data_IF_249377792304
#
_entry.id   IF_249377792304
#
_cell.length_a   1.000
_cell.length_b   1.000
_cell.length_c   1.000
_cell.angle_alpha   90.00
_cell.angle_beta   90.00
_cell.angle_gamma   90.00
#
_symmetry.space_group_name_H-M   'P 1'
#
loop_
_entity.id
_entity.type
_entity.pdbx_description
1 polymer ?
#
# COMPACT_ATOMS: atom_id res chain seq x y z
N UNK A 1 -1.01 -0.09 23.86
CA UNK A 1 -1.29 -1.06 24.73
C UNK A 1 -1.44 -2.11 23.29
N UNK A 2 -0.92 -3.01 23.56
CA UNK A 2 -0.69 -4.43 22.56
C UNK A 2 -2.69 -4.67 22.26
N UNK A 3 -2.92 -4.77 20.79
CA UNK A 3 -4.05 -4.74 20.71
C UNK A 3 -4.59 -5.98 21.25
N UNK A 4 -5.15 -6.96 22.18
CA UNK A 4 -5.66 -8.11 22.71
C UNK A 4 -6.72 -8.93 22.17
N UNK A 5 -6.09 -9.04 21.10
CA UNK A 5 -7.29 -9.58 20.08
C UNK A 5 -7.77 -10.75 20.35
N UNK A 6 -7.50 -11.62 21.29
CA UNK A 6 -7.71 -12.90 22.20
C UNK A 6 -8.70 -12.35 23.28
N UNK A 7 -8.85 -10.95 23.78
CA UNK A 7 -9.84 -10.41 25.10
C UNK A 7 -11.00 -9.65 23.86
N UNK A 8 -11.12 -9.88 22.79
CA UNK A 8 -12.29 -8.84 22.02
C UNK A 8 -12.93 -10.16 21.47
N UNK A 9 -14.28 -10.39 22.50
CA UNK A 9 -14.93 -11.56 22.08
C UNK A 9 -16.08 -11.12 20.88
N UNK A 10 -16.34 -10.14 20.57
CA UNK A 10 -17.01 -9.70 19.63
C UNK A 10 -16.29 -9.85 17.80
N UNK A 11 -14.30 -9.27 18.14
CA UNK A 11 -13.74 -10.16 16.75
C UNK A 11 -13.44 -11.38 16.64
N UNK A 12 -13.12 -11.73 18.02
CA UNK A 12 -13.48 -13.59 17.96
C UNK A 12 -14.46 -13.90 17.17
N UNK A 13 -15.83 -13.88 17.70
CA UNK A 13 -16.66 -14.11 16.74
C UNK A 13 -16.94 -13.57 15.28
N UNK A 14 -16.39 -12.87 15.17
CA UNK A 14 -16.19 -12.52 13.35
C UNK A 14 -15.13 -13.38 12.41
N UNK A 15 -14.10 -13.46 13.60
CA UNK A 15 -13.01 -14.44 13.01
C UNK A 15 -13.75 -16.17 12.77
N UNK A 16 -14.12 -16.27 13.67
CA UNK A 16 -14.72 -17.60 13.87
C UNK A 16 -15.70 -18.19 12.51
N UNK A 17 -16.54 -16.96 12.38
CA UNK A 17 -17.15 -17.38 11.21
C UNK A 17 -16.62 -17.11 9.88
N UNK A 18 -15.68 -16.40 10.03
CA UNK A 18 -14.97 -16.24 8.37
C UNK A 18 -14.13 -16.89 8.25
N UNK A 19 -13.57 -18.01 9.28
CA UNK A 19 -12.47 -19.22 9.05
C UNK A 19 -13.41 -20.01 8.72
N UNK A 20 -14.87 -20.37 8.79
CA UNK A 20 -15.46 -21.15 8.35
C UNK A 20 -15.80 -20.83 6.50
N UNK A 21 -15.74 -20.17 6.28
CA UNK A 21 -16.01 -19.51 4.83
C UNK A 21 -14.39 -20.02 4.37
N UNK A 22 -13.42 -19.27 5.28
CA UNK A 22 -11.76 -19.41 4.54
C UNK A 22 -11.69 -20.93 4.15
N UNK A 23 -11.87 -22.12 5.16
CA UNK A 23 -11.84 -23.53 5.05
C UNK A 23 -12.61 -23.65 4.10
N UNK A 24 -13.70 -23.54 3.43
CA UNK A 24 -14.80 -23.74 2.11
C UNK A 24 -13.93 -23.25 0.77
N UNK A 25 -13.05 -21.75 1.14
CA UNK A 25 -12.39 -21.60 -0.01
C UNK A 25 -10.90 -22.46 -0.47
N UNK A 26 -10.62 -22.22 0.72
CA UNK A 26 -9.11 -23.53 0.66
C UNK A 26 -9.44 -24.25 0.01
N UNK A 27 -10.39 -25.27 0.64
CA UNK A 27 -10.57 -26.51 0.22
C UNK A 27 -11.34 -26.53 -1.21
N UNK A 28 -12.02 -25.62 -1.61
CA UNK A 28 -12.23 -25.59 -3.15
C UNK A 28 -10.77 -25.57 -4.13
N UNK A 29 -10.01 -24.15 -3.67
CA UNK A 29 -8.72 -23.85 -4.41
C UNK A 29 -7.96 -24.75 -4.30
N UNK A 30 -7.68 -25.86 -3.10
CA UNK A 30 -6.43 -26.97 -3.07
C UNK A 30 -7.11 -28.32 -4.02
N UNK A 31 -8.63 -28.49 -4.22
CA UNK A 31 -8.85 -29.37 -4.74
C UNK A 31 -8.89 -28.91 -6.18
N UNK A 32 -9.11 -27.75 -6.85
CA UNK A 32 -8.54 -26.97 -8.14
C UNK A 32 -7.16 -27.72 -8.57
N UNK A 33 -5.76 -26.75 -7.70
CA UNK A 33 -5.29 -27.03 -7.62
C UNK A 33 -4.31 -28.67 -8.17
N UNK A 34 -4.96 -29.32 -7.62
CA UNK A 34 -4.65 -31.35 -7.50
C UNK A 34 -5.44 -31.24 -8.92
N UNK A 35 -6.70 -31.37 -9.16
CA UNK A 35 -6.96 -31.69 -10.49
C UNK A 35 -6.26 -31.26 -11.41
N UNK A 36 -5.71 -30.30 -11.69
CA UNK A 36 -5.40 -29.35 -12.87
C UNK A 36 -3.42 -30.15 -12.55
N UNK A 37 -2.55 -30.41 -11.28
CA UNK A 37 -1.74 -30.81 -11.23
C UNK A 37 -1.62 -32.50 -11.84
N UNK A 38 -2.85 -33.31 -11.72
CA UNK A 38 -2.99 -34.19 -11.98
C UNK A 38 -3.01 -34.69 -13.32
N UNK A 39 -4.25 -33.75 -13.84
CA UNK A 39 -3.87 -33.46 -15.31
C UNK A 39 -2.82 -33.09 -16.34
N UNK A 40 -1.81 -32.48 -15.74
CA UNK A 40 -0.46 -32.46 -16.35
C UNK A 40 0.42 -33.52 -16.38
N UNK A 41 0.34 -34.25 -15.01
CA UNK A 41 1.29 -34.89 -14.67
C UNK A 41 0.24 -36.25 -15.79
N UNK A 42 -0.55 -36.68 -15.81
CA UNK A 42 -1.52 -37.71 -17.13
C UNK A 42 -0.77 -37.69 -18.17
N UNK A 43 -1.17 -35.99 -18.80
CA UNK A 43 -0.92 -35.50 -19.86
C UNK A 43 1.04 -35.85 -20.18
N UNK A 44 1.82 -35.55 -19.43
CA UNK A 44 3.39 -35.94 -19.63
C UNK A 44 3.39 -36.84 -19.80
N UNK A 45 3.36 -38.22 -18.57
CA UNK A 45 2.84 -39.40 -18.43
C UNK A 45 2.11 -40.14 -19.94
N UNK A 46 1.18 -39.73 -20.69
CA UNK A 46 0.65 -40.45 -21.49
C UNK A 46 1.82 -40.32 -22.75
N UNK A 47 2.44 -38.88 -22.60
CA UNK A 47 3.19 -38.76 -24.21
C UNK A 47 4.25 -39.36 -24.25
N UNK A 48 5.17 -39.61 -22.89
CA UNK A 48 6.14 -40.15 -22.63
C UNK A 48 6.55 -41.66 -22.51
N UNK A 49 4.63 -42.49 -22.87
CA UNK A 49 4.60 -43.72 -23.30
C UNK A 49 4.13 -43.40 -24.65
N UNK A 50 4.00 -42.49 -25.46
CA UNK A 50 4.13 -42.66 -27.05
C UNK A 50 2.63 -42.34 -27.27
N UNK A 51 1.50 -42.45 -26.27
CA UNK A 51 -0.05 -42.16 -26.52
C UNK A 51 -0.12 -40.74 -26.36
N UNK A 52 0.09 -39.90 -27.30
CA UNK A 52 -0.09 -38.57 -27.50
C UNK A 52 -1.50 -38.09 -27.36
N UNK A 53 -2.44 -38.87 -28.28
CA UNK A 53 -3.60 -38.03 -28.69
C UNK A 53 -4.18 -38.60 -27.16
N UNK A 54 -4.49 -39.94 -26.62
CA UNK A 54 -5.00 -40.18 -25.79
C UNK A 54 -4.91 -39.48 -24.44
N UNK A 55 -3.54 -39.09 -24.02
CA UNK A 55 -2.39 -38.23 -23.33
C UNK A 55 -3.04 -36.87 -23.03
N UNK A 56 -3.59 -36.05 -24.22
CA UNK A 56 -3.74 -34.57 -24.03
C UNK A 56 -5.60 -34.69 -23.66
N UNK A 57 -6.11 -35.76 -24.18
CA UNK A 57 -7.29 -35.93 -23.83
C UNK A 57 -7.75 -36.36 -22.29
N UNK A 58 -6.97 -37.02 -21.84
CA UNK A 58 -7.28 -37.72 -20.36
C UNK A 58 -6.51 -36.28 -19.28
N UNK A 59 -5.71 -35.52 -20.32
CA UNK A 59 -4.80 -34.53 -19.33
C UNK A 59 -6.01 -33.32 -18.69
N UNK A 60 -6.60 -33.11 -20.01
CA UNK A 60 -7.51 -31.82 -20.35
C UNK A 60 -8.76 -31.87 -19.33
N UNK A 61 -9.44 -33.04 -19.36
CA UNK A 61 -10.60 -33.91 -18.69
C UNK A 61 -10.39 -32.61 -17.14
N UNK A 62 -9.20 -33.24 -16.29
CA UNK A 62 -9.24 -32.80 -15.06
C UNK A 62 -8.43 -31.50 -14.88
N UNK A 63 -7.98 -30.92 -15.86
CA UNK A 63 -7.40 -29.49 -16.30
C UNK A 63 -8.64 -28.46 -15.62
N UNK A 64 -9.69 -28.99 -16.86
CA UNK A 64 -11.18 -28.06 -16.99
C UNK A 64 -11.93 -28.10 -15.78
N UNK A 65 -11.90 -29.36 -15.15
CA UNK A 65 -12.42 -29.29 -13.87
C UNK A 65 -11.68 -28.44 -13.09
N UNK A 66 -10.67 -28.53 -13.07
CA UNK A 66 -10.06 -27.64 -11.95
C UNK A 66 -10.19 -26.29 -12.02
N UNK A 67 -10.16 -25.71 -13.30
CA UNK A 67 -10.30 -24.45 -13.65
C UNK A 67 -12.04 -23.80 -13.85
N UNK A 68 -13.21 -24.79 -13.91
CA UNK A 68 -14.18 -25.00 -13.05
C UNK A 68 -14.38 -24.57 -11.83
N UNK A 69 -13.26 -25.19 -10.80
CA UNK A 69 -13.67 -24.92 -9.11
C UNK A 69 -13.19 -23.48 -8.98
N UNK A 70 -11.98 -23.23 -9.98
CA UNK A 70 -11.77 -21.63 -9.54
C UNK A 70 -13.07 -21.17 -9.87
N UNK A 71 -13.51 -21.12 -11.12
CA UNK A 71 -14.46 -20.04 -12.00
C UNK A 71 -15.49 -19.72 -10.99
N UNK A 72 -15.75 -21.03 -10.22
CA UNK A 72 -17.18 -21.15 -8.90
C UNK A 72 -16.79 -20.61 -8.00
N UNK A 73 -15.12 -20.69 -7.88
CA UNK A 73 -15.22 -20.18 -6.03
C UNK A 73 -15.15 -18.75 -6.40
N UNK A 74 -14.58 -18.01 -7.53
CA UNK A 74 -14.11 -16.55 -7.74
C UNK A 74 -15.12 -15.51 -6.90
N UNK A 75 -16.39 -15.59 -6.77
CA UNK A 75 -16.85 -14.42 -6.05
C UNK A 75 -16.98 -14.78 -4.92
N UNK A 76 -16.75 -15.90 -4.26
CA UNK A 76 -17.04 -16.87 -3.01
C UNK A 76 -15.64 -15.70 -2.22
N UNK A 77 -14.30 -16.18 -3.06
CA UNK A 77 -12.98 -15.08 -2.61
C UNK A 77 -13.29 -14.00 -2.47
N UNK A 78 -13.59 -13.45 -3.59
CA UNK A 78 -14.17 -11.77 -3.13
C UNK A 78 -15.48 -11.01 -2.36
N UNK A 79 -16.04 -11.84 -2.00
CA UNK A 79 -16.72 -11.64 -0.77
C UNK A 79 -16.26 -11.86 0.45
N UNK A 80 -15.50 -12.95 0.44
CA UNK A 80 -14.58 -13.33 1.73
C UNK A 80 -13.50 -11.91 1.86
N UNK A 81 -13.08 -11.79 0.74
CA UNK A 81 -12.04 -10.27 0.77
C UNK A 81 -12.92 -9.41 1.24
N UNK A 82 -13.80 -8.74 0.72
CA UNK A 82 -14.42 -8.38 0.90
C UNK A 82 -14.99 -7.94 2.34
N UNK A 83 -15.51 -9.11 2.92
CA UNK A 83 -16.05 -9.31 4.19
C UNK A 83 -14.85 -9.09 5.59
N UNK A 84 -13.82 -9.58 5.18
CA UNK A 84 -12.49 -9.60 5.62
C UNK A 84 -12.07 -7.90 5.96
N UNK A 85 -12.07 -7.14 5.12
CA UNK A 85 -11.90 -5.74 4.86
C UNK A 85 -13.08 -4.89 5.68
N UNK A 86 -14.26 -5.14 5.78
CA UNK A 86 -14.89 -4.70 6.47
C UNK A 86 -15.48 -5.10 7.90
N UNK A 87 -15.30 -6.44 8.03
CA UNK A 87 -15.77 -6.88 9.89
C UNK A 87 -14.79 -7.05 10.43
N UNK A 88 -13.45 -7.35 10.18
CA UNK A 88 -11.86 -7.31 10.40
C UNK A 88 -11.28 -6.45 11.21
N UNK A 89 -11.12 -5.58 9.68
CA UNK A 89 -10.41 -4.44 9.95
C UNK A 89 -11.17 -3.22 10.33
N UNK A 90 -12.73 -3.28 9.78
CA UNK A 90 -13.39 -2.43 10.08
C UNK A 90 -13.51 -2.41 11.70
N UNK A 91 -13.49 -3.62 12.19
CA UNK A 91 -13.34 -3.72 14.07
C UNK A 91 -12.64 -3.36 14.69
N UNK A 92 -11.04 -3.90 14.08
CA UNK A 92 -9.86 -3.06 14.63
C UNK A 92 -9.87 -2.23 14.33
N UNK A 93 -9.79 -0.98 13.62
CA UNK A 93 -9.91 0.53 13.63
C UNK A 93 -10.72 1.23 14.63
N UNK A 94 -12.23 0.40 14.76
CA UNK A 94 -13.18 1.19 15.62
C UNK A 94 -12.37 0.80 17.25
N UNK A 95 -12.03 -0.53 17.43
CA UNK A 95 -11.47 -0.04 18.71
C UNK A 95 -10.07 0.40 18.82
N UNK A 96 -9.50 1.01 17.98
CA UNK A 96 -8.28 1.33 18.13
C UNK A 96 -8.55 2.96 18.40
N UNK A 97 -9.68 3.67 17.81
CA UNK A 97 -10.02 4.82 17.89
C UNK A 97 -11.45 4.84 16.56
N UNK A 98 -12.64 5.49 17.84
CA UNK A 98 -14.10 5.14 17.09
C UNK A 98 -13.85 5.98 16.39
N UNK A 99 -13.50 7.41 16.06
CA UNK A 99 -13.31 7.64 14.33
C UNK A 99 -13.39 7.24 13.52
N UNK A 100 -11.85 5.83 13.77
CA UNK A 100 -11.24 5.75 12.30
C UNK A 100 -12.63 4.50 11.60
N UNK A 101 -12.62 4.79 10.29
CA UNK A 101 -13.25 4.04 9.80
C UNK A 101 -12.51 3.69 8.00
N UNK A 102 -12.94 2.58 7.19
CA UNK A 102 -12.37 2.09 6.49
C UNK A 102 -13.32 2.23 4.83
N UNK A 103 -12.91 1.77 3.83
CA UNK A 103 -14.02 2.67 2.57
C UNK A 103 -13.15 1.55 1.72
N UNK A 104 -13.41 0.09 1.56
CA UNK A 104 -12.31 -0.65 0.88
C UNK A 104 -12.44 -0.50 -0.79
N UNK A 105 -13.59 0.29 -1.01
CA UNK A 105 -13.66 0.54 -2.61
C UNK A 105 -13.31 1.60 -3.14
N UNK A 106 -13.08 2.82 -1.90
CA UNK A 106 -12.25 4.02 -2.86
C UNK A 106 -10.58 4.05 -1.74
N UNK A 107 -10.21 5.05 -2.49
CA UNK A 107 -8.89 5.51 -2.56
C UNK A 107 -8.44 6.31 -2.58
N UNK A 108 -7.01 6.90 -2.52
CA UNK A 108 -6.87 8.56 -2.78
C UNK A 108 -6.36 8.32 -4.54
N UNK A 109 -7.41 9.91 -5.06
CA UNK A 109 -7.16 9.77 -6.15
C UNK A 109 -6.18 9.67 -7.12
N UNK A 110 -5.96 9.88 -8.04
CA UNK A 110 -4.86 9.97 -9.29
C UNK A 110 -4.31 11.34 -9.19
N UNK A 111 -4.86 12.30 -9.17
CA UNK A 111 -4.78 13.95 -9.33
C UNK A 111 -4.38 14.26 -8.16
N UNK A 112 -5.05 13.85 -6.62
CA UNK A 112 -4.39 13.89 -5.44
C UNK A 112 -3.03 13.19 -5.54
N UNK A 113 -2.62 11.76 -5.87
CA UNK A 113 -1.11 11.22 -5.92
C UNK A 113 0.04 11.85 -6.89
N UNK A 114 -0.50 12.57 -8.12
CA UNK A 114 0.14 13.65 -8.67
C UNK A 114 0.58 14.40 -8.04
N UNK A 115 -0.54 15.61 -7.31
CA UNK A 115 -0.71 16.66 -6.65
C UNK A 115 0.46 16.17 -5.77
N UNK A 116 0.35 15.60 -4.87
CA UNK A 116 2.00 15.12 -3.73
C UNK A 116 3.71 15.69 -4.04
N UNK A 117 3.29 15.56 -5.37
CA UNK A 117 4.65 15.69 -6.12
C UNK A 117 5.68 14.97 -5.52
N UNK A 118 5.21 13.37 -5.10
CA UNK A 118 6.16 12.56 -4.46
C UNK A 118 6.78 12.27 -5.56
N UNK A 119 6.11 11.77 -6.96
CA UNK A 119 6.56 10.92 -7.53
C UNK A 119 6.52 11.61 -9.06
N UNK A 120 7.52 11.44 -9.90
CA UNK A 120 7.57 12.55 -11.47
C UNK A 120 7.24 12.16 -12.78
N UNK A 121 6.58 10.81 -12.42
CA UNK A 121 5.83 10.03 -13.79
C UNK A 121 4.48 10.33 -13.45
N UNK A 122 3.97 10.68 -14.42
CA UNK A 122 1.89 10.25 -14.66
C UNK A 122 1.95 9.14 -14.95
N UNK A 123 1.23 8.84 -14.20
CA UNK A 123 1.01 7.01 -14.21
C UNK A 123 -0.23 6.91 -15.61
N UNK A 124 0.34 5.57 -16.15
CA UNK A 124 -0.52 5.35 -17.56
C UNK A 124 -1.77 4.29 -17.26
N UNK A 125 -1.11 4.19 -15.72
CA UNK A 125 -2.44 2.96 -14.90
C UNK A 125 -1.98 3.13 -13.77
N UNK A 126 -3.26 3.55 -12.42
CA UNK A 126 -3.37 3.59 -11.26
C UNK A 126 -4.40 2.88 -11.05
N UNK A 127 -4.12 2.48 -10.08
CA UNK A 127 -5.15 1.73 -8.71
C UNK A 127 -5.21 2.07 -7.39
N UNK A 128 -6.12 2.18 -6.82
CA UNK A 128 -6.39 2.42 -5.32
C UNK A 128 -7.28 1.89 -4.65
N UNK A 129 -7.11 1.31 -3.34
CA UNK A 129 -8.09 0.50 -2.35
C UNK A 129 -8.08 1.16 -1.03
N UNK A 130 -8.56 0.19 -0.18
CA UNK A 130 -8.69 0.87 0.93
C UNK A 130 -8.37 1.92 1.83
N UNK A 131 -9.16 2.91 1.26
CA UNK A 131 -9.44 4.12 2.16
C UNK A 131 -9.68 3.91 3.71
N UNK A 132 -8.54 4.53 4.35
CA UNK A 132 -8.71 4.07 5.71
C UNK A 132 -8.82 5.92 6.21
N UNK A 133 -9.68 6.41 7.00
CA UNK A 133 -10.16 7.70 7.24
C UNK A 133 -10.46 7.81 8.86
N UNK A 134 -9.88 9.00 9.54
CA UNK A 134 -10.17 9.49 10.73
C UNK A 134 -9.38 10.43 11.50
N UNK A 135 -9.75 10.58 12.63
CA UNK A 135 -8.92 11.59 13.53
C UNK A 135 -8.44 11.44 14.31
N UNK A 136 -6.75 11.99 14.90
CA UNK A 136 -6.68 11.58 15.99
C UNK A 136 -6.19 12.72 16.81
N UNK A 137 -7.08 13.29 17.77
CA UNK A 137 -7.19 14.82 18.83
C UNK A 137 -7.52 15.13 17.24
N UNK A 138 -6.85 16.03 17.19
CA UNK A 138 -7.58 17.32 16.35
C UNK A 138 -6.94 17.38 14.72
N UNK A 139 -6.33 16.22 14.80
CA UNK A 139 -5.87 16.81 13.29
C UNK A 139 -6.40 14.98 12.56
N UNK A 140 -6.98 15.76 11.55
CA UNK A 140 -7.44 14.51 10.80
C UNK A 140 -6.77 14.15 9.42
N UNK A 141 -7.07 12.49 9.09
CA UNK A 141 -5.89 11.78 8.45
C UNK A 141 -6.44 11.11 7.19
N UNK A 142 -5.85 10.39 6.72
CA UNK A 142 -6.58 9.38 5.81
C UNK A 142 -5.42 8.35 4.68
N UNK A 143 -5.50 7.38 4.36
CA UNK A 143 -4.36 6.83 3.78
C UNK A 143 -5.01 5.70 3.15
N UNK A 144 -4.34 5.26 1.97
CA UNK A 144 -5.42 3.83 0.88
C UNK A 144 -3.75 3.88 0.65
N UNK A 145 -4.47 2.42 0.19
CA UNK A 145 -3.24 1.71 -0.67
C UNK A 145 -3.69 1.81 -2.45
N UNK A 146 -1.95 2.19 -3.11
CA UNK A 146 -2.06 2.62 -4.07
C UNK A 146 -0.58 2.41 -5.06
N UNK A 147 -1.17 1.75 -5.91
CA UNK A 147 -0.22 1.24 -7.25
C UNK A 147 -0.58 1.93 -8.54
N UNK A 148 0.76 2.71 -8.85
CA UNK A 148 0.96 3.53 -9.66
C UNK A 148 1.68 3.25 -10.59
N UNK A 149 1.52 3.01 -12.21
CA UNK A 149 2.69 2.14 -12.90
C UNK A 149 2.52 2.97 -14.19
N UNK A 150 3.97 3.14 -14.97
CA UNK A 150 4.07 3.87 -15.99
C UNK A 150 5.01 2.54 -17.48
N UNK A 151 4.43 2.78 -18.56
CA UNK A 151 4.98 1.65 -19.54
C UNK A 151 5.96 2.52 -20.44
N UNK A 152 7.01 2.02 -20.63
CA UNK A 152 7.80 1.96 -21.52
C UNK A 152 7.72 1.28 -23.10
N UNK A 153 7.35 2.12 -24.21
CA UNK A 153 7.37 1.02 -25.64
C UNK A 153 8.80 1.48 -26.35
N UNK A 154 8.74 0.20 -27.06
CA UNK A 154 10.44 0.29 -27.52
C UNK A 154 9.89 -0.58 -28.98
N UNK A 155 10.14 -0.03 -30.41
CA UNK A 155 10.04 -0.77 -31.41
C UNK A 155 11.27 -1.27 -31.06
N UNK A 156 10.84 -2.46 -31.69
CA UNK A 156 11.52 -3.93 -32.35
C UNK A 156 11.19 -4.37 -33.49
N UNK A 157 12.75 -5.22 -34.00
CA UNK A 157 12.49 -6.27 -35.38
C UNK A 157 11.40 -6.32 -35.56
N UNK A 158 10.93 -7.41 -34.07
CA UNK A 158 9.68 -8.26 -34.38
C UNK A 158 8.04 -7.71 -33.80
N UNK A 159 8.58 -6.22 -33.77
CA UNK A 159 7.08 -5.82 -33.53
C UNK A 159 7.25 -4.70 -32.47
N UNK A 160 6.31 -4.12 -31.92
CA UNK A 160 5.87 -3.02 -30.46
C UNK A 160 6.60 -4.20 -28.82
N UNK A 161 7.72 -4.17 -28.13
CA UNK A 161 7.36 -4.50 -26.84
C UNK A 161 6.83 -3.03 -25.93
N UNK A 162 5.74 -3.81 -25.07
CA UNK A 162 5.86 -2.71 -23.75
C UNK A 162 5.87 -3.59 -22.52
N UNK A 163 7.15 -2.21 -21.54
CA UNK A 163 7.01 -3.12 -20.36
C UNK A 163 6.40 -2.41 -19.17
N UNK A 164 6.01 -2.47 -18.43
CA UNK A 164 5.41 -2.10 -17.22
C UNK A 164 6.43 -1.38 -16.16
N UNK A 165 6.40 -0.38 -15.76
CA UNK A 165 7.10 -0.30 -14.35
C UNK A 165 6.77 0.26 -13.20
N UNK A 166 6.73 0.04 -12.12
CA UNK A 166 6.43 0.53 -11.16
C UNK A 166 6.99 2.11 -10.78
N UNK A 167 6.04 2.93 -10.87
CA UNK A 167 5.87 4.58 -9.91
C UNK A 167 6.16 4.35 -9.00
N UNK A 168 5.04 3.97 -7.75
CA UNK A 168 4.97 3.59 -6.53
C UNK A 168 3.55 2.35 -6.58
N UNK A 169 4.11 1.59 -5.43
CA UNK A 169 3.49 0.47 -4.54
C UNK A 169 3.47 0.92 -3.46
N UNK A 170 2.62 0.61 -2.35
CA UNK A 170 2.28 0.85 -0.84
C UNK A 170 1.31 1.65 -0.67
N UNK A 171 1.82 2.23 0.55
CA UNK A 171 0.24 2.82 1.21
C UNK A 171 0.71 4.60 1.08
N UNK A 172 0.16 5.05 0.72
CA UNK A 172 -0.64 6.87 0.57
C UNK A 172 -0.98 7.44 1.60
N UNK A 173 -0.51 7.85 2.52
CA UNK A 173 -0.75 8.78 3.73
C UNK A 173 -0.66 9.98 3.86
N UNK A 174 -1.86 10.76 4.32
CA UNK A 174 -2.23 12.31 4.17
C UNK A 174 -2.69 12.77 5.51
N UNK A 175 -2.35 14.21 6.22
CA UNK A 175 -3.09 14.27 7.32
C UNK A 175 -2.75 15.91 7.23
N UNK A 176 -3.52 16.32 7.59
CA UNK A 176 -4.18 17.99 8.34
C UNK A 176 -2.50 18.66 8.96
N UNK A 177 -2.21 19.47 8.20
CA UNK A 177 -0.86 20.60 8.70
C UNK A 177 -1.69 21.76 9.15
N UNK A 178 -0.90 21.80 10.90
CA UNK A 178 -1.96 23.33 11.48
C UNK A 178 -0.81 24.48 11.01
N UNK A 179 -0.49 24.36 9.81
CA UNK A 179 -0.06 25.19 8.53
C UNK A 179 -0.60 25.72 7.74
N UNK A 180 -0.59 27.09 7.15
CA UNK A 180 -0.68 26.98 5.77
C UNK A 180 0.37 27.61 5.15
N UNK A 181 0.94 26.72 4.13
CA UNK A 181 2.00 26.79 3.57
C UNK A 181 1.92 27.19 2.13
N UNK A 182 2.54 28.20 2.03
CA UNK A 182 2.50 29.03 0.67
C UNK A 182 4.24 28.57 -0.66
N UNK A 183 4.52 27.40 -0.01
CA UNK A 183 5.50 27.11 -0.81
C UNK A 183 5.56 25.40 -0.68
N UNK A 184 5.79 24.59 -1.60
CA UNK A 184 5.92 23.32 -1.85
C UNK A 184 7.47 22.64 -1.33
N UNK A 185 7.76 21.97 -0.12
CA UNK A 185 8.47 21.32 0.39
C UNK A 185 8.44 19.51 0.12
N UNK A 186 9.45 18.62 -0.15
CA UNK A 186 9.62 17.52 -1.15
C UNK A 186 10.77 17.17 0.20
N UNK A 187 10.71 15.97 0.94
CA UNK A 187 11.66 14.98 1.26
C UNK A 187 11.68 13.76 0.52
N UNK A 188 12.99 13.72 -0.04
CA UNK A 188 13.11 12.08 -0.09
C UNK A 188 14.13 11.37 -0.35
N UNK A 189 14.39 9.74 -0.10
CA UNK A 189 15.22 9.76 0.25
C UNK A 189 16.76 9.76 -0.93
N UNK A 190 17.96 9.57 -0.39
CA UNK A 190 18.91 9.88 -1.12
C UNK A 190 19.21 9.09 -2.38
N UNK A 191 18.90 7.68 -1.30
CA UNK A 191 19.42 6.24 -2.48
C UNK A 191 18.34 5.76 -3.22
N UNK A 192 17.15 6.61 -3.76
CA UNK A 192 16.21 6.67 -4.35
C UNK A 192 17.07 6.46 -5.96
N UNK A 193 16.82 5.20 -6.41
CA UNK A 193 18.47 5.23 -7.16
C UNK A 193 18.21 5.62 -8.91
N UNK A 194 19.13 5.50 -9.21
CA UNK A 194 19.74 6.14 -10.87
C UNK A 194 18.53 6.18 -11.60
N UNK A 195 17.28 4.64 -11.29
CA UNK A 195 16.22 4.90 -12.25
C UNK A 195 15.28 5.93 -12.13
N UNK A 196 15.11 6.54 -11.10
CA UNK A 196 14.04 7.98 -11.03
C UNK A 196 15.11 9.19 -10.58
N UNK A 197 16.32 9.59 -10.79
CA UNK A 197 17.04 10.62 -10.82
C UNK A 197 16.90 11.78 -12.27
N UNK A 198 16.76 10.55 -13.50
CA UNK A 198 16.26 11.55 -15.05
C UNK A 198 15.14 12.34 -14.87
N UNK A 199 13.89 12.14 -14.67
CA UNK A 199 12.87 12.55 -14.76
C UNK A 199 12.25 13.46 -14.32
N UNK A 200 12.75 14.75 -13.33
CA UNK A 200 12.66 15.70 -12.65
C UNK A 200 12.78 17.09 -13.21
N UNK A 201 11.12 16.93 -14.69
CA UNK A 201 11.16 17.91 -15.55
C UNK A 201 9.92 18.40 -16.41
N UNK A 202 8.62 17.39 -15.45
CA UNK A 202 7.47 17.09 -15.79
C UNK A 202 5.78 17.34 -14.45
N UNK A 203 6.61 18.04 -13.52
CA UNK A 203 5.72 18.21 -12.66
C UNK A 203 5.15 19.73 -12.66
N UNK A 204 3.98 20.28 -11.45
CA UNK A 204 3.53 21.33 -11.63
C UNK A 204 4.76 22.68 -11.32
N UNK A 205 5.27 21.73 -10.61
CA UNK A 205 6.73 22.43 -10.08
C UNK A 205 7.92 21.91 -10.03
N UNK A 206 8.57 22.52 -11.56
CA UNK A 206 9.79 21.98 -12.14
C UNK A 206 11.17 22.11 -10.94
N UNK A 207 11.00 21.10 -9.77
CA UNK A 207 12.27 21.13 -8.83
C UNK A 207 13.64 21.13 -9.86
N UNK A 208 14.23 22.07 -9.86
CA UNK A 208 16.03 21.89 -9.98
C UNK A 208 16.89 21.92 -9.30
N UNK A 209 18.13 21.80 -9.52
CA UNK A 209 19.18 21.96 -8.15
C UNK A 209 19.35 23.18 -7.46
N UNK A 210 18.67 24.24 -8.15
CA UNK A 210 18.85 25.35 -7.31
C UNK A 210 17.37 25.10 -6.34
N UNK A 211 16.21 24.41 -6.36
CA UNK A 211 15.20 24.19 -5.09
C UNK A 211 16.13 23.09 -4.15
N UNK A 212 17.41 22.77 -4.31
CA UNK A 212 17.80 21.97 -3.04
C UNK A 212 18.18 23.16 -2.01
N UNK A 213 17.64 22.21 -0.47
CA UNK A 213 17.70 22.91 0.66
C UNK A 213 18.54 21.97 1.55
N UNK A 214 19.96 22.90 1.56
CA UNK A 214 20.82 21.97 3.10
C UNK A 214 20.23 22.62 4.17
N UNK A 215 19.68 21.35 5.00
CA UNK A 215 19.42 21.73 6.41
C UNK A 215 20.63 21.00 7.52
N UNK A 216 20.72 21.31 8.82
CA UNK A 216 21.58 21.57 9.34
C UNK A 216 21.62 20.11 10.20
N UNK A 217 20.82 19.49 10.15
CA UNK A 217 20.88 18.05 10.56
C UNK A 217 21.56 17.10 9.68
N UNK A 218 22.94 17.04 10.35
CA UNK A 218 23.54 16.07 9.37
C UNK A 218 23.29 14.35 9.03
N UNK A 219 22.46 13.56 9.86
CA UNK A 219 21.63 12.47 9.53
C UNK A 219 20.30 12.26 8.68
N UNK A 220 20.13 13.68 8.72
CA UNK A 220 18.62 13.89 7.70
C UNK A 220 19.44 14.00 6.61
N UNK A 221 20.14 15.18 6.75
CA UNK A 221 20.90 15.16 5.00
C UNK A 221 21.25 13.84 4.19
N UNK A 222 22.29 12.68 5.47
CA UNK A 222 22.66 11.93 5.13
C UNK A 222 21.53 11.06 4.35
N UNK A 223 20.21 10.80 5.02
CA UNK A 223 19.45 10.34 4.75
C UNK A 223 18.38 10.58 3.31
N UNK A 224 18.23 11.53 3.32
CA UNK A 224 17.43 12.36 2.49
C UNK A 224 18.09 13.70 1.86
N UNK A 225 17.31 13.92 0.70
CA UNK A 225 17.09 15.32 -0.22
C UNK A 225 15.99 15.82 0.38
N UNK A 226 16.04 17.35 0.29
CA UNK A 226 15.13 18.58 0.62
C UNK A 226 14.97 19.27 -0.74
N UNK A 227 13.86 19.15 -1.52
CA UNK A 227 13.54 20.16 -2.27
C UNK A 227 12.99 21.32 -1.40
N UNK A 228 12.69 22.89 -2.45
CA UNK A 228 11.36 23.09 -2.12
C UNK A 228 11.65 24.80 -2.67
N UNK A 229 10.42 25.37 -2.82
CA UNK A 229 10.39 26.61 -3.62
C UNK A 229 10.05 27.96 -3.07
N UNK A 230 10.43 27.93 -1.85
CA UNK A 230 10.98 28.74 -0.86
C UNK A 230 12.20 28.02 0.73
N UNK A 231 13.58 28.61 0.75
CA UNK A 231 14.12 28.05 1.20
C UNK A 231 13.49 28.74 2.73
N UNK A 232 13.18 29.47 2.95
CA UNK A 232 13.21 30.03 4.25
C UNK A 232 11.63 29.61 5.11
N UNK A 233 10.43 28.91 4.25
CA UNK A 233 9.39 28.75 4.99
C UNK A 233 9.74 27.38 4.84
N UNK A 234 10.40 26.35 3.92
CA UNK A 234 10.51 24.88 3.90
C UNK A 234 11.88 24.63 5.44
N UNK A 235 12.74 25.17 5.88
CA UNK A 235 13.02 25.46 6.91
C UNK A 235 12.17 25.58 7.81
N UNK A 236 11.06 26.98 8.17
CA UNK A 236 10.32 26.69 9.23
C UNK A 236 9.76 25.30 9.52
N UNK A 237 9.21 24.68 8.18
CA UNK A 237 8.73 23.34 8.52
C UNK A 237 9.42 22.03 9.11
N UNK A 238 10.31 22.24 8.37
CA UNK A 238 11.58 20.91 8.81
C UNK A 238 12.48 21.82 10.07
N UNK A 239 11.69 21.82 10.89
CA UNK A 239 12.22 22.11 12.42
C UNK A 239 13.51 20.96 12.64
N UNK A 240 14.34 21.08 13.23
CA UNK A 240 15.00 20.24 13.74
C UNK A 240 14.27 19.02 14.98
N UNK A 241 13.23 19.67 15.39
CA UNK A 241 12.32 18.02 15.81
C UNK A 241 11.65 17.71 14.85
N UNK A 242 11.38 18.51 13.93
CA UNK A 242 10.35 17.39 13.03
C UNK A 242 11.10 16.32 12.48
N UNK A 243 12.36 16.77 12.10
CA UNK A 243 13.75 16.46 11.23
C UNK A 243 14.45 14.97 11.63
N UNK A 244 13.84 15.28 13.33
CA UNK A 244 14.30 13.75 14.26
C UNK A 244 13.21 12.91 13.95
N UNK A 245 11.90 13.61 13.75
CA UNK A 245 10.57 12.71 14.07
C UNK A 245 10.71 12.01 12.95
N UNK A 246 11.10 12.42 11.51
CA UNK A 246 10.96 12.16 10.40
C UNK A 246 11.89 10.69 10.29
N UNK A 247 13.46 10.93 10.73
CA UNK A 247 14.18 9.62 10.75
C UNK A 247 13.84 8.54 11.51
N UNK A 248 13.13 9.38 12.97
CA UNK A 248 12.67 7.72 14.03
C UNK A 248 11.45 7.02 12.58
N UNK A 249 10.32 8.25 12.37
CA UNK A 249 9.60 7.01 11.20
C UNK A 249 10.09 6.32 10.36
N UNK A 250 11.25 7.12 9.39
CA UNK A 250 11.81 6.09 8.73
C UNK A 250 12.64 5.10 9.16
N UNK A 251 12.98 4.79 10.31
CA UNK A 251 13.87 3.82 10.97
C UNK A 251 12.72 2.63 10.84
N UNK A 252 11.56 2.87 11.64
CA UNK A 252 10.86 2.40 11.81
C UNK A 252 9.89 1.73 10.09
N UNK A 253 10.11 2.30 9.25
CA UNK A 253 9.47 1.61 8.20
C UNK A 253 10.47 0.47 7.25
N UNK A 254 9.58 -0.34 6.52
CA UNK A 254 10.45 -1.34 5.66
C UNK A 254 11.26 -0.92 4.96
N UNK A 255 10.88 0.35 4.15
CA UNK A 255 11.49 0.82 3.35
C UNK A 255 11.76 2.29 3.24
N UNK A 256 12.43 3.44 2.39
CA UNK A 256 12.50 4.41 2.94
C UNK A 256 11.54 5.38 2.67
N UNK A 257 10.86 6.13 3.29
CA UNK A 257 9.33 7.26 3.14
C UNK A 257 9.76 8.44 2.35
N UNK A 258 8.88 8.96 1.74
CA UNK A 258 9.02 10.20 0.90
C UNK A 258 8.45 11.23 1.49
N UNK A 259 8.35 12.09 1.76
CA UNK A 259 7.09 13.20 2.38
C UNK A 259 7.20 14.41 1.39
N UNK A 260 5.93 14.91 1.66
CA UNK A 260 5.90 16.14 0.87
C UNK A 260 4.58 16.98 2.02
N UNK A 261 4.75 18.39 1.62
CA UNK A 261 4.24 19.28 2.63
C UNK A 261 3.99 20.57 1.59
N UNK A 262 2.50 20.88 1.30
CA UNK A 262 1.77 21.37 -0.17
C UNK A 262 0.39 22.04 0.97
N UNK A 263 0.08 23.12 0.79
CA UNK A 263 -1.14 23.60 1.09
C UNK A 263 -1.11 23.97 2.90
N UNK A 264 -1.84 23.23 3.44
CA UNK A 264 -2.24 22.69 4.66
C UNK A 264 -1.86 21.09 4.68
N UNK A 265 -1.38 20.59 4.02
CA UNK A 265 -1.34 18.87 4.40
C UNK A 265 0.30 18.76 4.20
N UNK A 266 0.01 17.12 4.65
CA UNK A 266 1.10 16.38 4.70
C UNK A 266 1.44 15.36 3.48
N UNK A 267 1.60 14.61 3.32
CA UNK A 267 1.92 13.23 2.57
C UNK A 267 2.86 12.69 2.87
N UNK A 268 2.70 11.33 2.68
CA UNK A 268 3.85 10.20 3.55
C UNK A 268 3.68 9.35 2.03
N UNK A 269 4.75 8.77 1.65
CA UNK A 269 4.92 7.77 0.77
C UNK A 269 5.09 6.50 1.42
N UNK A 270 4.68 5.37 1.64
CA UNK A 270 5.57 4.28 2.42
C UNK A 270 5.53 3.23 1.20
N UNK A 271 6.76 2.91 0.44
CA UNK A 271 6.54 1.81 -0.56
C UNK A 271 6.70 0.43 0.39
N UNK A 272 6.13 -0.36 -0.54
CA UNK A 272 5.46 -1.96 0.08
C UNK A 272 5.71 -2.48 -1.05
N UNK A 273 6.29 -4.05 -0.75
CA UNK A 273 6.24 -4.83 -1.65
C UNK A 273 5.07 -6.11 -1.71
N UNK A 274 4.05 -5.56 -0.95
CA UNK A 274 2.37 -6.63 -1.30
C UNK A 274 1.93 -5.76 -0.70
N UNK A 275 0.59 -5.96 -0.72
CA UNK A 275 -1.01 -5.17 -0.42
C UNK A 275 -1.27 -5.71 1.27
N UNK A 276 -1.67 -4.58 1.56
CA UNK A 276 -2.46 -4.65 3.17
C UNK A 276 -3.94 -5.10 3.63
N UNK A 277 -4.01 -5.37 4.18
CA UNK A 277 -5.82 -5.85 4.30
C UNK A 277 -6.35 -6.94 3.30
N UNK A 278 -5.16 -7.88 2.52
CA UNK A 278 -5.45 -9.08 2.15
C UNK A 278 -5.83 -10.19 3.13
N UNK A 279 -7.05 -10.89 3.41
CA UNK A 279 -7.48 -12.33 4.09
C UNK A 279 -6.79 -12.80 3.44
N UNK A 280 -6.38 -13.54 4.56
CA UNK A 280 -5.51 -15.42 4.00
C UNK A 280 -6.35 -16.50 3.63
N UNK A 281 -5.72 -16.83 2.55
CA UNK A 281 -6.56 -17.91 2.22
C UNK A 281 -5.99 -19.44 3.00
N UNK A 282 -5.15 -19.94 2.85
CA UNK A 282 -4.13 -20.64 3.46
C UNK A 282 -3.41 -20.84 4.84
N UNK A 283 -4.09 -19.40 5.46
CA UNK A 283 -3.51 -19.88 6.99
C UNK A 283 -4.76 -19.12 7.89
N UNK A 284 -4.92 -19.73 9.34
CA UNK A 284 -6.12 -19.44 9.97
C UNK A 284 -6.03 -18.33 10.48
N UNK A 285 -7.23 -18.16 10.34
CA UNK A 285 -8.04 -15.97 10.90
C UNK A 285 -8.04 -15.94 12.17
N UNK A 286 -7.91 -17.51 13.26
CA UNK A 286 -7.99 -17.92 14.42
C UNK A 286 -6.05 -17.80 14.78
N UNK A 287 -5.42 -17.94 14.53
CA UNK A 287 -4.02 -17.62 14.51
C UNK A 287 -3.71 -15.61 14.61
N UNK A 288 -3.58 -15.35 15.84
CA UNK A 288 -2.91 -13.83 16.51
C UNK A 288 -2.31 -13.80 15.51
N UNK A 289 -1.27 -13.91 15.23
CA UNK A 289 -0.10 -13.65 14.21
C UNK A 289 -0.35 -13.04 12.87
N UNK A 290 -1.79 -13.79 12.42
CA UNK A 290 -2.19 -13.62 11.10
C UNK A 290 -2.89 -11.84 10.94
N UNK A 291 -3.97 -11.58 11.83
CA UNK A 291 -4.59 -10.45 12.24
C UNK A 291 -3.27 -9.31 12.66
N UNK A 292 -2.65 -9.93 13.58
CA UNK A 292 -1.30 -9.07 13.98
C UNK A 292 -0.77 -8.11 13.06
N UNK A 293 -0.66 -8.61 12.09
CA UNK A 293 0.41 -8.09 11.32
C UNK A 293 -0.67 -6.49 10.53
N UNK A 294 -1.70 -6.69 9.67
CA UNK A 294 -2.69 -5.63 9.45
C UNK A 294 -3.21 -4.65 10.54
N UNK A 295 -3.28 -5.25 11.77
CA UNK A 295 -3.84 -4.08 12.82
C UNK A 295 -2.40 -3.24 13.26
N UNK A 296 -1.44 -3.83 13.30
CA UNK A 296 -0.50 -3.47 13.90
C UNK A 296 0.48 -2.11 12.35
N UNK A 297 0.11 -2.74 11.49
CA UNK A 297 -0.04 -1.68 10.37
C UNK A 297 -0.59 -0.29 10.59
N UNK A 298 -2.21 -0.33 10.98
CA UNK A 298 -3.00 0.32 11.26
C UNK A 298 -3.13 1.23 12.51
N UNK A 299 -2.51 0.82 13.38
CA UNK A 299 -1.96 1.25 14.38
C UNK A 299 -0.82 2.11 14.19
N UNK A 300 0.20 1.58 13.48
CA UNK A 300 1.54 2.25 13.30
C UNK A 300 1.07 3.81 12.13
N UNK A 301 0.33 3.67 11.18
CA UNK A 301 -0.83 5.06 10.58
C UNK A 301 -1.42 5.93 11.59
N UNK A 302 -2.14 5.21 12.36
CA UNK A 302 -2.41 6.37 13.43
C UNK A 302 -1.24 6.83 14.39
N UNK A 303 -0.72 6.15 14.61
CA UNK A 303 0.35 6.81 15.54
C UNK A 303 1.31 7.87 15.31
N UNK A 304 1.33 8.07 13.65
CA UNK A 304 2.44 8.69 12.94
C UNK A 304 1.87 10.30 13.12
N UNK A 305 0.38 10.19 13.34
CA UNK A 305 -0.02 11.69 14.18
C UNK A 305 0.52 12.58 15.40
N UNK A 306 0.49 11.38 15.91
CA UNK A 306 1.22 11.66 17.25
C UNK A 306 2.93 11.89 17.57
N UNK A 307 3.26 10.65 16.76
CA UNK A 307 4.96 10.80 16.29
C UNK A 307 5.34 11.55 15.44
N UNK A 308 4.90 12.48 14.88
CA UNK A 308 5.16 13.66 13.88
C UNK A 308 4.44 15.27 14.25
N UNK A 309 3.68 15.00 15.80
CA UNK A 309 3.41 16.08 17.01
C UNK A 309 2.33 16.86 15.95
N UNK A 310 1.49 16.58 14.88
CA UNK A 310 0.84 17.02 13.76
C UNK A 310 -0.09 18.36 15.16
N UNK A 311 -0.93 17.41 16.27
CA UNK A 311 -1.71 17.81 17.21
C UNK A 311 -1.30 19.11 17.73
N UNK A 312 0.03 19.81 17.72
CA UNK A 312 0.62 20.83 18.27
C UNK A 312 -0.11 22.23 17.18
N UNK A 313 -0.52 22.81 17.99
CA UNK A 313 -1.34 23.94 17.30
C UNK A 313 -0.36 25.41 17.77
N UNK A 314 1.03 25.42 17.30
CA UNK A 314 1.60 26.32 17.51
C UNK A 314 0.87 27.85 16.33
N UNK A 315 0.29 28.37 15.82
CA UNK A 315 -0.59 28.41 14.68
C UNK A 315 -1.78 28.38 15.24
N UNK A 316 -2.05 29.69 15.68
CA UNK A 316 -3.56 30.30 15.49
C UNK A 316 -4.29 30.57 14.09
N UNK A 317 -5.33 29.88 13.96
CA UNK A 317 -6.03 30.30 13.07
C UNK A 317 -6.65 31.60 12.90
N UNK A 318 -6.32 32.39 13.02
CA UNK A 318 -7.27 33.92 12.26
C UNK A 318 -7.63 33.38 11.11
#
# INVERSE_FOLDING_TARGET
MSFDIANNVALQQVLATMEVERKRIAGTQTKGYIFIVTGIVLGILGFVLGFPIPAVIAGLIPIIYGGVLFFKINDSLTAYQNAYKTNVIGAALKFLDESLSINPYQGIEASEFMYTQLFSNEPDRYKTEDLVMGCADKTRFYFAEVHAEYKTVTQTKDGTRTEWHDIFRGILFAADFNKKFNSVTIVRPKDFGAAFGAWFSKNLFSFGSNDVIQLENVEFDKTFVTYGSDQVESRYILTPALMERILNLNHQSKYNISLSFIESRMYIAFPLNRNYFEAPVFKSLLDPETVNQDISTIKFMYDIVKELDLNTRIWGKE
#
